data_IF_663394412893
#
_entry.id   IF_663394412893
#
_cell.length_a   1.000
_cell.length_b   1.000
_cell.length_c   1.000
_cell.angle_alpha   90.00
_cell.angle_beta   90.00
_cell.angle_gamma   90.00
#
_symmetry.space_group_name_H-M   'P 1'
#
loop_
_entity.id
_entity.type
_entity.pdbx_description
1 polymer ?
#
# COMPACT_ATOMS: atom_id res chain seq x y z
N UNK A 1 -22.02 17.51 12.53
CA UNK A 1 -21.52 18.82 12.67
C UNK A 1 -19.69 19.45 12.84
N UNK A 2 -19.68 19.84 11.76
CA UNK A 2 -18.06 19.89 11.91
C UNK A 2 -18.22 21.40 13.03
N UNK A 3 -16.91 20.70 13.81
CA UNK A 3 -16.72 22.17 15.31
C UNK A 3 -15.81 23.10 14.97
N UNK A 4 -15.65 23.99 14.96
CA UNK A 4 -15.04 25.37 14.74
C UNK A 4 -14.28 25.56 15.76
N UNK A 5 -13.31 25.54 15.83
CA UNK A 5 -11.87 26.70 16.72
C UNK A 5 -10.77 27.70 15.61
N UNK A 6 -11.54 28.63 16.35
CA UNK A 6 -10.75 29.94 15.59
C UNK A 6 -10.79 30.13 13.83
N UNK A 7 -12.38 29.75 13.55
CA UNK A 7 -12.81 30.96 12.39
C UNK A 7 -12.45 30.18 10.82
N UNK A 8 -11.32 29.17 11.14
CA UNK A 8 -11.30 27.98 9.93
C UNK A 8 -12.19 26.74 10.14
N UNK A 9 -12.23 26.10 9.07
CA UNK A 9 -12.71 24.99 9.20
C UNK A 9 -11.68 23.80 9.38
N UNK A 10 -11.77 23.59 10.77
CA UNK A 10 -10.82 22.39 10.87
C UNK A 10 -10.86 21.34 9.89
N UNK A 11 -9.72 21.36 9.14
CA UNK A 11 -8.97 20.34 7.97
C UNK A 11 -8.85 19.13 9.08
N UNK A 12 -9.36 18.09 8.37
CA UNK A 12 -9.55 16.64 8.65
C UNK A 12 -7.92 16.28 9.06
N UNK A 13 -7.60 15.85 10.15
CA UNK A 13 -6.31 15.50 10.52
C UNK A 13 -5.66 13.95 9.88
N UNK A 14 -6.89 13.40 9.43
CA UNK A 14 -6.58 11.61 9.03
C UNK A 14 -6.81 12.47 7.14
N UNK A 15 -6.24 11.58 6.47
CA UNK A 15 -6.66 11.76 5.02
C UNK A 15 -6.92 10.33 4.76
N UNK A 16 -6.85 9.73 3.30
CA UNK A 16 -7.35 8.24 3.03
C UNK A 16 -6.72 7.57 3.55
N UNK A 17 -5.48 7.64 4.16
CA UNK A 17 -4.55 6.35 4.30
C UNK A 17 -3.31 7.10 5.46
N UNK A 18 -4.14 7.87 6.34
CA UNK A 18 -3.08 8.05 7.56
C UNK A 18 -2.66 9.54 7.38
N UNK A 19 -1.98 9.97 8.18
CA UNK A 19 -1.69 11.09 8.05
C UNK A 19 -0.65 11.92 7.37
N UNK A 20 -0.55 12.82 6.21
CA UNK A 20 0.46 12.93 5.29
C UNK A 20 0.34 14.79 5.07
N UNK A 21 1.80 15.05 5.03
CA UNK A 21 2.35 16.74 4.88
C UNK A 21 3.28 16.46 4.13
N UNK A 22 3.88 18.02 3.98
CA UNK A 22 5.49 18.47 3.26
C UNK A 22 6.08 18.48 4.78
N UNK A 23 7.19 18.13 5.07
CA UNK A 23 8.35 17.84 5.92
C UNK A 23 8.31 19.64 6.30
N UNK A 24 8.71 20.23 7.47
CA UNK A 24 9.06 21.70 7.72
C UNK A 24 7.54 22.35 7.53
N UNK A 25 7.03 21.93 7.18
CA UNK A 25 5.43 22.30 7.42
C UNK A 25 4.48 21.93 8.04
N UNK A 26 3.81 20.92 7.88
CA UNK A 26 2.61 20.03 8.84
C UNK A 26 3.93 19.16 9.84
N UNK A 27 4.54 18.19 9.23
CA UNK A 27 5.63 17.45 9.44
C UNK A 27 6.93 18.16 10.22
N UNK A 28 6.20 18.39 11.18
CA UNK A 28 7.90 19.43 12.40
C UNK A 28 8.14 18.23 13.20
N UNK A 29 8.76 18.17 14.20
CA UNK A 29 9.26 17.42 15.29
C UNK A 29 8.48 17.33 16.23
N UNK A 30 7.79 18.77 16.61
CA UNK A 30 6.91 18.72 17.44
C UNK A 30 5.12 17.96 17.15
N UNK A 31 5.19 17.97 15.90
CA UNK A 31 3.92 17.36 15.50
C UNK A 31 4.34 16.53 15.52
N UNK A 32 5.52 15.71 15.01
CA UNK A 32 5.71 14.20 15.47
C UNK A 32 5.44 13.43 16.53
N UNK A 33 5.82 14.22 17.61
CA UNK A 33 6.13 13.75 18.84
C UNK A 33 4.68 13.67 19.67
N UNK A 34 3.71 15.00 19.38
CA UNK A 34 2.31 15.20 19.86
C UNK A 34 1.47 13.90 19.22
N UNK A 35 1.83 13.28 17.68
CA UNK A 35 0.91 12.81 17.46
C UNK A 35 1.12 10.88 17.92
N UNK A 36 2.38 11.03 18.12
CA UNK A 36 3.23 9.62 18.66
C UNK A 36 2.13 9.53 20.05
N UNK A 37 2.08 10.52 20.87
CA UNK A 37 1.70 10.98 22.11
C UNK A 37 0.28 10.80 22.71
N UNK A 38 -0.85 11.27 21.07
CA UNK A 38 -2.20 10.83 21.37
C UNK A 38 -2.27 9.54 21.04
N UNK A 39 -1.56 8.88 20.09
CA UNK A 39 -1.42 7.23 19.28
C UNK A 39 -1.48 6.54 20.38
N UNK A 40 -0.52 6.59 21.43
CA UNK A 40 -0.18 5.80 22.83
C UNK A 40 -0.88 6.16 23.66
N UNK A 41 -1.73 7.39 23.89
CA UNK A 41 -2.84 7.24 24.85
C UNK A 41 -4.26 6.66 24.02
N UNK A 42 -4.48 6.60 22.96
CA UNK A 42 -5.40 5.99 22.91
C UNK A 42 -5.31 4.40 22.67
N UNK A 43 -3.93 4.07 22.28
CA UNK A 43 -3.47 2.51 22.97
C UNK A 43 -4.27 2.23 24.42
N UNK A 44 -3.80 2.49 25.22
CA UNK A 44 -4.07 2.45 26.72
C UNK A 44 -3.17 1.92 27.60
N UNK A 45 -3.15 0.81 27.99
CA UNK A 45 -2.17 0.31 28.95
C UNK A 45 -0.82 -0.10 28.21
N UNK A 46 0.34 -0.02 28.26
CA UNK A 46 1.31 0.12 27.31
C UNK A 46 1.39 -1.79 27.05
N UNK A 47 2.41 -1.68 25.52
CA UNK A 47 2.41 -3.31 24.68
C UNK A 47 3.39 -2.53 23.99
N UNK A 48 4.03 -3.86 23.10
CA UNK A 48 4.51 -3.93 21.68
C UNK A 48 4.18 -3.02 20.60
N UNK A 49 4.18 -2.33 20.69
CA UNK A 49 4.36 -1.05 19.30
C UNK A 49 5.07 -1.23 17.96
N UNK A 50 5.10 -1.36 16.42
CA UNK A 50 5.78 -1.69 15.71
C UNK A 50 6.34 -0.43 14.91
N UNK A 51 7.21 -0.05 14.35
CA UNK A 51 7.45 1.31 13.71
C UNK A 51 8.54 0.81 12.61
N UNK A 52 7.88 1.48 11.00
CA UNK A 52 8.51 0.98 9.78
C UNK A 52 8.43 1.78 9.25
N UNK A 53 9.13 2.02 8.10
CA UNK A 53 9.19 3.30 7.14
C UNK A 53 9.87 3.23 5.93
N UNK A 54 9.71 3.77 4.49
CA UNK A 54 10.15 3.95 3.75
C UNK A 54 11.31 4.33 3.56
N UNK A 55 12.14 4.74 2.38
CA UNK A 55 12.82 5.28 2.42
C UNK A 55 13.30 6.35 1.97
N UNK A 56 12.66 7.85 2.28
CA UNK A 56 12.40 8.61 1.68
C UNK A 56 13.31 9.29 3.23
N UNK A 57 14.31 10.27 2.81
CA UNK A 57 15.53 10.73 3.35
C UNK A 57 14.97 11.07 4.99
N UNK A 58 13.77 11.74 5.08
CA UNK A 58 13.11 12.37 6.30
C UNK A 58 12.35 11.17 7.04
N UNK A 59 12.13 10.06 7.01
CA UNK A 59 11.65 9.36 6.97
C UNK A 59 12.26 8.36 8.75
N UNK A 60 13.97 8.91 8.46
CA UNK A 60 14.44 8.22 9.43
C UNK A 60 14.44 8.87 11.12
N UNK A 61 14.36 10.48 10.55
CA UNK A 61 14.27 11.07 11.91
C UNK A 61 12.70 11.06 12.37
N UNK A 62 12.18 10.90 11.61
CA UNK A 62 10.35 10.76 11.84
C UNK A 62 10.11 9.30 13.20
N UNK A 63 10.83 8.46 12.11
CA UNK A 63 10.94 6.89 13.31
C UNK A 63 11.36 6.71 14.49
N UNK A 64 12.62 7.53 14.39
CA UNK A 64 13.25 8.00 15.84
C UNK A 64 12.23 8.46 16.86
N UNK A 65 11.99 9.77 16.32
CA UNK A 65 10.78 10.44 17.10
C UNK A 65 9.49 10.16 17.87
N UNK A 66 8.96 8.56 16.81
CA UNK A 66 8.17 7.73 16.97
C UNK A 66 8.57 7.19 18.24
N UNK A 67 9.29 6.44 18.07
CA UNK A 67 10.23 5.58 18.80
C UNK A 67 10.42 5.80 20.60
N UNK A 68 11.33 6.89 20.49
CA UNK A 68 11.23 7.58 21.93
C UNK A 68 10.09 8.17 22.27
N UNK A 69 9.23 8.91 21.75
CA UNK A 69 8.46 9.17 22.20
C UNK A 69 7.06 8.24 22.89
N UNK A 70 7.27 7.13 22.06
CA UNK A 70 6.06 5.75 22.52
C UNK A 70 6.99 5.06 24.02
N UNK A 71 8.50 5.14 23.76
CA UNK A 71 8.86 4.43 24.72
C UNK A 71 9.13 4.95 26.18
N UNK A 72 9.02 6.95 26.20
CA UNK A 72 8.35 7.58 26.97
C UNK A 72 7.43 7.71 27.59
N UNK A 73 6.44 6.98 27.07
CA UNK A 73 4.80 6.63 27.42
C UNK A 73 4.69 5.20 27.87
N UNK A 74 5.98 4.65 27.95
CA UNK A 74 5.92 3.17 28.69
C UNK A 74 5.92 1.82 27.54
N UNK A 75 5.50 2.20 26.49
CA UNK A 75 5.56 1.10 25.33
C UNK A 75 7.02 0.61 24.58
N UNK A 76 6.63 -0.43 24.55
CA UNK A 76 8.08 -1.31 23.99
C UNK A 76 8.16 -1.27 22.23
N UNK A 77 8.80 0.07 21.90
CA UNK A 77 8.85 0.26 20.30
C UNK A 77 9.62 -0.71 20.02
N UNK A 78 9.49 -1.32 18.27
CA UNK A 78 10.49 -2.28 17.55
C UNK A 78 10.66 -1.70 16.35
N UNK A 79 11.51 -1.03 16.39
CA UNK A 79 11.86 -0.52 14.53
C UNK A 79 12.09 -1.71 14.08
N UNK A 80 11.46 -1.70 13.10
CA UNK A 80 11.38 -2.74 11.65
C UNK A 80 12.26 -2.22 10.41
N UNK A 81 13.05 -1.21 10.65
CA UNK A 81 13.60 -0.25 9.50
C UNK A 81 12.77 -0.39 8.02
N UNK A 82 13.21 -0.18 7.03
CA UNK A 82 13.00 0.61 5.44
C UNK A 82 12.19 -1.34 5.11
N UNK A 83 10.86 -0.85 5.06
CA UNK A 83 9.91 -1.97 4.08
C UNK A 83 9.03 -1.74 3.05
N UNK A 84 8.37 -2.57 2.34
CA UNK A 84 7.16 -2.46 1.93
C UNK A 84 5.90 -2.45 2.90
N UNK A 85 4.84 -1.60 2.65
CA UNK A 85 3.50 -1.84 3.73
C UNK A 85 2.75 -2.51 4.13
N UNK A 86 2.54 -3.38 3.21
CA UNK A 86 2.01 -5.35 3.58
C UNK A 86 3.26 -5.80 4.13
N UNK A 87 4.02 -5.45 4.07
CA UNK A 87 5.29 -6.56 4.54
C UNK A 87 5.47 -6.11 6.21
N UNK A 88 5.21 -4.50 6.18
CA UNK A 88 5.28 -4.24 7.75
C UNK A 88 3.54 -4.61 8.38
N UNK A 89 2.79 -4.55 7.58
CA UNK A 89 1.60 -5.05 8.31
C UNK A 89 1.69 -6.11 8.55
N UNK A 90 1.95 -7.05 7.89
CA UNK A 90 2.25 -8.70 7.96
C UNK A 90 2.59 -8.75 9.17
N UNK A 91 4.23 -8.19 9.46
CA UNK A 91 5.08 -8.19 10.91
C UNK A 91 4.74 -7.64 12.10
N UNK A 92 3.39 -6.50 11.75
CA UNK A 92 2.78 -6.29 13.28
C UNK A 92 1.45 -7.66 13.88
N UNK A 93 1.18 -8.24 12.86
CA UNK A 93 0.11 -9.17 13.26
C UNK A 93 0.91 -10.36 13.68
N UNK A 94 2.37 -10.76 13.15
CA UNK A 94 3.47 -11.98 13.24
C UNK A 94 4.06 -11.32 14.92
N UNK A 95 4.30 -10.54 14.87
CA UNK A 95 4.59 -9.87 17.02
C UNK A 95 3.71 -9.72 17.64
N UNK A 96 2.33 -10.06 17.12
CA UNK A 96 1.18 -9.75 18.19
C UNK A 96 0.82 -8.83 18.76
N UNK A 97 1.53 -7.43 18.18
CA UNK A 97 1.76 -6.42 18.49
C UNK A 97 0.52 -5.16 18.70
N UNK A 98 0.41 -4.35 19.80
CA UNK A 98 -0.73 -3.61 19.81
C UNK A 98 -1.10 -2.92 18.82
N UNK A 99 -0.17 -2.47 18.22
CA UNK A 99 -0.80 -1.59 16.82
C UNK A 99 1.15 -1.33 15.88
N UNK A 100 1.34 -0.48 15.19
CA UNK A 100 2.53 -0.47 14.15
C UNK A 100 2.23 1.37 13.46
N UNK A 101 3.09 1.99 13.51
CA UNK A 101 3.14 3.24 12.73
C UNK A 101 4.14 2.95 11.97
N UNK A 102 3.16 2.99 10.27
CA UNK A 102 4.52 3.14 9.65
C UNK A 102 4.90 4.77 8.62
N UNK A 103 5.81 4.77 8.69
CA UNK A 103 6.46 6.61 8.10
C UNK A 103 6.63 6.25 6.61
N UNK A 104 5.53 6.93 5.66
CA UNK A 104 5.95 7.05 4.28
C UNK A 104 4.42 8.06 3.78
N UNK A 105 4.87 8.54 2.84
CA UNK A 105 3.39 9.04 1.95
C UNK A 105 3.54 8.33 0.64
N UNK A 106 3.38 7.13 1.01
CA UNK A 106 3.04 6.57 -0.61
C UNK A 106 4.31 7.25 -1.69
N UNK A 107 2.81 7.28 -2.56
CA UNK A 107 2.84 7.58 -4.08
C UNK A 107 3.32 9.36 -3.77
N UNK A 108 3.16 10.16 -3.02
CA UNK A 108 3.44 11.69 -2.54
C UNK A 108 4.48 11.96 -3.30
N UNK A 109 5.20 13.52 -3.76
CA UNK A 109 6.65 13.39 -4.15
C UNK A 109 7.40 13.57 -2.40
N UNK A 110 9.26 13.31 -3.04
CA UNK A 110 9.99 13.16 -1.71
C UNK A 110 10.00 14.02 -0.29
N UNK A 111 9.40 15.54 -0.64
CA UNK A 111 9.27 16.56 0.14
C UNK A 111 8.50 15.93 1.36
N UNK A 112 7.23 15.49 0.61
CA UNK A 112 6.31 14.54 1.76
C UNK A 112 6.52 13.58 2.53
N UNK A 113 6.38 13.63 4.02
CA UNK A 113 6.15 12.36 4.43
C UNK A 113 4.92 12.03 5.16
N UNK A 114 4.33 10.81 5.87
CA UNK A 114 3.09 10.79 6.15
C UNK A 114 3.60 9.45 7.21
N UNK A 115 2.46 9.10 8.62
CA UNK A 115 2.26 8.10 9.32
C UNK A 115 1.48 7.36 8.93
N UNK A 116 1.33 6.19 8.53
CA UNK A 116 0.13 5.05 8.20
C UNK A 116 0.12 4.23 9.88
N UNK A 117 -1.23 4.02 10.20
CA UNK A 117 -1.62 3.73 11.78
C UNK A 117 -2.21 2.26 11.34
N UNK A 118 -1.51 1.43 11.94
CA UNK A 118 -2.32 0.02 11.60
C UNK A 118 -2.14 -0.28 13.32
N UNK A 119 -3.60 -1.10 13.40
CA UNK A 119 -4.09 -2.08 14.47
C UNK A 119 -3.73 -3.27 14.58
N UNK A 120 -4.07 -4.32 15.76
CA UNK A 120 -3.30 -5.24 15.84
C UNK A 120 -3.53 -6.67 15.15
N UNK A 121 -4.13 -6.88 13.60
CA UNK A 121 -4.76 -7.67 12.94
C UNK A 121 -3.82 -7.03 11.50
N UNK A 122 -2.62 -6.23 11.95
CA UNK A 122 -2.66 -5.64 10.41
C UNK A 122 -2.85 -4.85 9.52
N UNK A 123 -4.23 -4.87 10.08
CA UNK A 123 -4.79 -3.96 9.04
C UNK A 123 -5.05 -2.10 9.81
N UNK A 124 -5.01 -1.04 8.71
CA UNK A 124 -5.14 -0.20 8.87
C UNK A 124 -6.72 0.19 10.18
N UNK A 125 -6.13 0.95 11.06
CA UNK A 125 -7.05 1.71 11.82
C UNK A 125 -8.33 2.01 11.43
N UNK A 126 -9.42 1.78 12.26
CA UNK A 126 -10.93 2.12 11.93
C UNK A 126 -11.19 3.79 12.10
N UNK A 127 -11.92 4.57 11.44
CA UNK A 127 -12.05 5.71 11.45
C UNK A 127 -12.60 6.17 13.08
N UNK A 128 -13.47 5.20 13.59
CA UNK A 128 -13.62 5.55 15.13
C UNK A 128 -12.26 5.67 16.02
N UNK A 129 -10.93 5.37 15.45
CA UNK A 129 -9.99 5.10 16.33
C UNK A 129 -8.83 6.48 15.56
N UNK A 130 -8.75 6.53 14.44
CA UNK A 130 -8.84 7.98 14.21
C UNK A 130 -9.11 8.86 14.83
N UNK A 131 -10.54 9.05 14.72
CA UNK A 131 -11.18 10.41 15.27
C UNK A 131 -10.81 10.33 17.14
N UNK A 132 -10.69 9.39 17.83
CA UNK A 132 -9.93 9.26 19.04
C UNK A 132 -8.44 9.76 19.26
N UNK A 133 -8.15 9.92 18.00
CA UNK A 133 -6.09 9.96 18.15
C UNK A 133 -6.49 11.41 17.30
N UNK A 134 -7.45 12.20 16.75
CA UNK A 134 -7.39 13.75 16.54
C UNK A 134 -7.93 14.29 17.61
N UNK A 135 -9.12 13.87 18.51
CA UNK A 135 -9.21 14.52 19.05
C UNK A 135 -8.11 14.38 20.93
N UNK A 136 -7.46 13.66 20.97
CA UNK A 136 -6.23 13.72 22.11
C UNK A 136 -5.13 14.25 21.48
N UNK A 137 -4.78 14.56 20.23
CA UNK A 137 -4.10 15.38 19.80
C UNK A 137 -4.73 16.96 20.01
N UNK A 138 -5.92 17.11 19.90
CA UNK A 138 -6.14 18.73 20.00
C UNK A 138 -6.13 18.68 20.95
N UNK A 139 -6.73 18.11 22.03
CA UNK A 139 -6.64 18.39 23.54
C UNK A 139 -5.57 18.42 24.37
N UNK A 140 -4.32 17.94 23.52
CA UNK A 140 -3.04 17.82 24.17
C UNK A 140 -3.29 17.12 25.44
N UNK A 141 -4.03 15.91 25.67
CA UNK A 141 -4.36 14.91 26.82
C UNK A 141 -3.65 13.85 26.47
N UNK A 142 -2.76 13.67 26.88
CA UNK A 142 -1.49 12.62 26.93
C UNK A 142 -1.33 12.13 27.85
N UNK A 143 -0.90 10.64 27.80
CA UNK A 143 -0.76 9.86 28.86
C UNK A 143 0.61 10.20 29.38
N UNK A 144 1.20 9.84 29.96
CA UNK A 144 2.87 9.70 31.07
C UNK A 144 2.84 8.74 31.32
N UNK A 145 4.27 8.16 31.02
CA UNK A 145 4.86 7.39 32.52
C UNK A 145 5.78 7.42 33.44
N UNK A 146 5.83 6.96 34.29
CA UNK A 146 7.15 7.10 35.44
C UNK A 146 8.50 6.86 35.14
N UNK A 147 9.15 7.56 35.41
CA UNK A 147 10.79 7.03 35.04
C UNK A 147 11.07 5.38 35.13
N UNK A 148 10.21 4.81 36.03
CA UNK A 148 10.27 3.39 36.59
C UNK A 148 9.56 2.77 35.51
N UNK A 149 8.83 3.56 34.80
CA UNK A 149 7.83 2.48 34.12
C UNK A 149 7.78 3.09 32.64
N UNK A 150 8.74 3.29 31.77
CA UNK A 150 9.47 4.13 30.80
C UNK A 150 9.34 2.41 29.81
N UNK A 151 9.33 2.30 28.37
CA UNK A 151 9.49 0.94 27.41
C UNK A 151 10.80 1.18 27.24
N UNK A 152 10.68 -0.05 26.00
CA UNK A 152 12.07 -0.47 25.33
C UNK A 152 12.07 0.17 23.66
N UNK A 153 13.40 0.78 23.66
CA UNK A 153 13.49 0.25 21.92
C UNK A 153 14.66 -0.26 21.51
N UNK A 154 13.69 -1.35 20.71
CA UNK A 154 15.34 -2.06 19.76
C UNK A 154 14.66 -2.65 18.59
N UNK A 155 15.69 -2.49 17.73
CA UNK A 155 15.95 -2.69 16.53
C UNK A 155 15.34 -4.73 16.02
N UNK A 156 14.58 -5.11 14.79
CA UNK A 156 14.21 -6.25 14.83
C UNK A 156 14.86 -5.93 12.73
N UNK A 157 15.43 -7.06 12.62
CA UNK A 157 15.76 -6.77 11.21
C UNK A 157 15.46 -8.07 10.15
N UNK A 158 14.77 -9.31 10.91
CA UNK A 158 14.62 -10.37 10.26
C UNK A 158 12.63 -10.32 9.13
N UNK A 159 11.98 -8.89 9.54
CA UNK A 159 10.78 -8.55 9.05
C UNK A 159 10.61 -9.01 7.61
N UNK A 160 11.82 -9.03 6.86
CA UNK A 160 11.61 -8.58 5.55
C UNK A 160 11.61 -10.81 4.80
N UNK A 161 12.56 -11.32 5.91
CA UNK A 161 12.61 -12.66 5.80
C UNK A 161 11.42 -13.35 5.54
N UNK A 162 10.96 -13.18 7.22
CA UNK A 162 9.58 -13.82 7.57
C UNK A 162 8.53 -13.51 6.89
N UNK A 163 8.18 -12.03 5.91
CA UNK A 163 7.87 -11.57 4.91
C UNK A 163 7.58 -12.43 3.84
N UNK A 164 8.49 -12.82 3.36
CA UNK A 164 9.04 -13.43 2.02
C UNK A 164 9.12 -15.07 2.15
N UNK A 165 9.19 -15.81 3.27
CA UNK A 165 8.90 -16.85 3.77
C UNK A 165 7.46 -17.37 3.32
N UNK A 166 6.79 -16.03 4.49
CA UNK A 166 5.00 -16.48 4.05
C UNK A 166 4.89 -16.06 2.79
N UNK A 167 5.18 -15.67 1.78
CA UNK A 167 4.88 -15.34 0.14
C UNK A 167 5.10 -17.14 -0.14
N UNK A 168 6.49 -17.70 -0.06
CA UNK A 168 6.94 -18.56 -0.72
C UNK A 168 5.98 -19.70 -0.22
N UNK A 169 5.23 -19.85 1.14
CA UNK A 169 4.58 -20.82 1.52
C UNK A 169 3.05 -21.05 1.01
N UNK A 170 2.58 -19.45 -0.01
CA UNK A 170 1.59 -19.84 -0.46
C UNK A 170 1.69 -20.12 -2.03
N UNK A 171 2.66 -20.00 -2.69
CA UNK A 171 2.81 -20.09 -3.40
C UNK A 171 3.26 -21.09 -4.50
N UNK A 172 3.23 -21.96 -5.57
CA UNK A 172 3.73 -22.94 -5.95
C UNK A 172 4.92 -22.58 -6.63
N UNK A 173 5.96 -22.40 -6.11
CA UNK A 173 7.18 -22.31 -6.72
C UNK A 173 8.30 -23.34 -7.52
N UNK A 174 7.50 -24.14 -7.28
CA UNK A 174 8.20 -25.32 -8.50
C UNK A 174 7.83 -25.14 -9.55
N UNK A 175 6.28 -24.51 -9.59
CA UNK A 175 6.00 -24.21 -10.76
C UNK A 175 6.03 -23.00 -11.20
N UNK A 176 6.61 -22.00 -10.75
CA UNK A 176 7.11 -20.65 -11.40
C UNK A 176 8.86 -21.29 -11.95
N UNK A 177 9.33 -21.98 -10.91
CA UNK A 177 10.33 -22.44 -11.63
C UNK A 177 10.92 -23.04 -12.21
N UNK A 178 9.68 -24.42 -12.88
CA UNK A 178 9.58 -24.57 -14.31
C UNK A 178 9.09 -23.97 -15.35
N UNK A 179 8.52 -23.09 -15.08
CA UNK A 179 8.15 -21.84 -16.23
C UNK A 179 9.49 -20.80 -16.74
N UNK A 180 10.14 -21.00 -15.83
CA UNK A 180 11.13 -19.78 -15.88
C UNK A 180 10.99 -18.72 -16.57
N UNK A 181 9.82 -17.84 -16.25
CA UNK A 181 9.46 -16.71 -16.79
C UNK A 181 9.92 -15.75 -16.78
N UNK A 182 10.27 -14.74 -17.83
CA UNK A 182 11.02 -13.59 -17.44
C UNK A 182 10.41 -12.41 -17.39
N UNK A 183 10.59 -11.84 -16.53
CA UNK A 183 9.94 -10.46 -15.72
C UNK A 183 10.50 -8.85 -16.06
N UNK A 184 10.08 -7.96 -15.91
CA UNK A 184 10.81 -6.59 -16.35
C UNK A 184 10.03 -6.00 -15.34
N UNK A 185 10.75 -5.19 -13.94
CA UNK A 185 10.54 -5.23 -12.70
C UNK A 185 10.67 -3.56 -12.58
N UNK A 186 10.00 -2.76 -12.23
CA UNK A 186 10.24 -1.14 -11.54
C UNK A 186 10.00 -0.82 -10.54
N UNK A 187 10.56 -1.30 -9.32
CA UNK A 187 10.60 -0.90 -7.88
C UNK A 187 10.28 0.65 -7.86
N UNK A 188 10.69 1.50 -8.65
CA UNK A 188 10.81 2.66 -8.58
C UNK A 188 11.64 3.50 -7.82
N UNK A 189 12.95 3.04 -7.36
CA UNK A 189 13.44 3.11 -5.84
C UNK A 189 13.05 2.83 -5.18
N UNK A 190 11.65 2.74 -4.65
CA UNK A 190 11.00 2.54 -3.43
C UNK A 190 10.97 1.69 -2.43
N UNK A 191 10.40 1.00 -1.57
CA UNK A 191 10.38 -0.43 -0.82
C UNK A 191 10.39 -1.64 -1.26
N UNK A 192 9.77 -1.72 -2.77
CA UNK A 192 9.34 -2.72 -3.26
C UNK A 192 11.00 -3.28 -3.84
N UNK A 193 11.97 -2.52 -3.66
CA UNK A 193 13.29 -3.16 -4.40
C UNK A 193 14.35 -3.60 -3.52
N UNK A 194 13.92 -3.85 -2.03
CA UNK A 194 14.20 -4.61 -1.06
C UNK A 194 13.46 -6.16 -1.33
N UNK A 195 12.54 -6.39 -1.59
CA UNK A 195 11.49 -7.43 -1.56
C UNK A 195 11.52 -8.05 -2.94
N UNK A 196 10.84 -7.78 -4.04
CA UNK A 196 10.52 -7.74 -5.02
C UNK A 196 11.14 -8.43 -6.07
N UNK A 197 13.12 -7.78 -6.38
CA UNK A 197 13.78 -8.97 -6.54
C UNK A 197 14.27 -9.80 -6.10
N UNK A 198 14.60 -10.06 -5.05
CA UNK A 198 14.49 -11.46 -4.10
C UNK A 198 13.50 -12.25 -4.65
N UNK A 199 12.38 -11.84 -4.06
CA UNK A 199 10.98 -13.17 -3.84
C UNK A 199 11.63 -14.03 -5.31
N UNK A 200 11.54 -12.84 -6.44
CA UNK A 200 11.37 -13.51 -7.97
C UNK A 200 12.59 -14.11 -8.20
N UNK A 201 13.59 -13.66 -7.87
CA UNK A 201 15.17 -14.60 -8.05
C UNK A 201 14.53 -16.13 -7.43
N UNK A 202 14.37 -15.83 -6.07
CA UNK A 202 14.55 -17.16 -5.26
C UNK A 202 13.14 -18.05 -6.11
N UNK A 203 12.69 -17.33 -6.98
CA UNK A 203 11.26 -18.27 -7.65
C UNK A 203 11.55 -18.53 -8.72
N UNK A 204 13.19 -18.49 -9.34
CA UNK A 204 13.55 -18.99 -10.44
C UNK A 204 13.10 -17.94 -11.67
N UNK A 205 12.88 -16.75 -11.46
CA UNK A 205 13.04 -15.73 -12.60
C UNK A 205 13.62 -15.01 -13.39
N UNK A 206 13.65 -14.80 -14.92
CA UNK A 206 14.69 -14.33 -15.14
C UNK A 206 14.20 -13.10 -15.24
N UNK A 207 14.95 -12.18 -14.44
CA UNK A 207 14.51 -10.53 -13.83
C UNK A 207 15.59 -9.65 -14.76
N UNK A 208 14.84 -8.67 -15.65
CA UNK A 208 14.78 -7.63 -15.67
C UNK A 208 14.81 -6.48 -14.92
N UNK A 209 15.23 -5.12 -14.57
CA UNK A 209 15.26 -4.41 -13.14
C UNK A 209 15.84 -2.82 -13.87
N UNK A 210 14.92 -1.78 -13.36
CA UNK A 210 14.71 -0.85 -13.30
C UNK A 210 14.77 0.13 -12.47
N UNK A 211 15.22 0.97 -12.09
CA UNK A 211 15.52 1.72 -10.55
C UNK A 211 15.27 0.44 -9.27
N UNK A 212 15.84 -0.49 -9.30
CA UNK A 212 16.17 -0.77 -8.19
C UNK A 212 17.35 -1.10 -7.03
N UNK A 213 17.63 0.04 -6.81
CA UNK A 213 18.91 0.76 -6.10
C UNK A 213 17.56 1.41 -4.99
N UNK A 214 16.95 1.34 -4.00
CA UNK A 214 16.58 2.60 -2.64
C UNK A 214 16.90 3.54 -3.02
N UNK A 215 16.10 4.84 -3.10
CA UNK A 215 16.56 6.26 -3.21
C UNK A 215 15.20 6.98 -2.75
N UNK A 216 15.51 7.97 -1.73
CA UNK A 216 14.48 8.55 -0.73
C UNK A 216 14.39 9.86 -1.76
N UNK A 217 15.25 10.12 -2.99
CA UNK A 217 15.20 10.64 -3.80
C UNK A 217 14.46 10.24 -5.11
N UNK A 218 13.89 9.34 -5.32
CA UNK A 218 12.89 8.80 -6.33
C UNK A 218 13.74 9.22 -7.95
N UNK A 219 15.15 8.85 -8.16
CA UNK A 219 15.72 9.87 -9.44
C UNK A 219 15.51 9.16 -10.96
N UNK A 220 14.74 7.98 -10.53
CA UNK A 220 14.18 7.05 -11.92
C UNK A 220 12.98 7.15 -12.36
N UNK A 221 12.21 8.09 -11.24
CA UNK A 221 10.78 8.43 -11.80
C UNK A 221 10.02 8.79 -10.38
N UNK A 222 8.99 9.78 -10.59
CA UNK A 222 8.25 9.95 -9.29
C UNK A 222 7.63 8.48 -8.85
N UNK A 223 7.59 8.44 -7.21
CA UNK A 223 6.76 7.05 -6.95
C UNK A 223 5.52 6.45 -7.62
N UNK A 224 4.70 7.48 -7.36
CA UNK A 224 3.72 6.99 -8.17
C UNK A 224 3.58 6.37 -9.36
N UNK A 225 2.93 4.91 -9.57
CA UNK A 225 3.52 4.34 -10.95
C UNK A 225 2.35 4.65 -11.53
N UNK A 226 1.91 5.76 -12.49
CA UNK A 226 0.74 6.03 -13.15
C UNK A 226 1.31 6.05 -14.68
N UNK A 227 0.83 6.04 -15.66
CA UNK A 227 1.33 5.95 -16.88
C UNK A 227 2.48 7.13 -17.79
N UNK A 228 2.01 8.18 -17.03
CA UNK A 228 3.36 9.06 -17.14
C UNK A 228 4.40 9.01 -16.59
N UNK A 229 4.40 8.36 -15.55
CA UNK A 229 5.77 7.91 -14.85
C UNK A 229 6.28 6.72 -15.16
N UNK A 230 5.64 5.63 -15.72
CA UNK A 230 6.03 4.22 -16.02
C UNK A 230 6.96 3.95 -17.58
N UNK A 231 7.41 5.03 -18.45
CA UNK A 231 7.32 5.11 -19.50
C UNK A 231 8.76 4.36 -19.85
N UNK A 232 9.50 4.13 -18.93
CA UNK A 232 10.56 3.53 -19.08
C UNK A 232 10.15 2.12 -18.85
N UNK A 233 9.42 1.68 -17.92
CA UNK A 233 9.02 0.20 -18.21
C UNK A 233 8.05 -0.07 -19.53
N UNK A 234 7.65 0.60 -19.77
CA UNK A 234 6.47 0.23 -21.30
C UNK A 234 7.50 0.08 -22.00
N UNK A 235 8.70 1.27 -22.84
CA UNK A 235 9.74 0.37 -23.54
C UNK A 235 10.39 -0.42 -23.24
N UNK A 236 10.89 -0.81 -21.87
CA UNK A 236 11.69 -1.98 -21.73
C UNK A 236 10.57 -3.67 -21.88
N UNK A 237 9.64 -3.42 -22.08
CA UNK A 237 9.23 -4.67 -21.87
C UNK A 237 9.12 -5.58 -23.22
N UNK A 238 8.63 -5.11 -24.71
CA UNK A 238 8.52 -5.33 -26.29
C UNK A 238 9.95 -5.51 -26.18
N UNK A 239 11.20 -5.15 -26.08
CA UNK A 239 12.89 -5.30 -26.18
C UNK A 239 13.30 -6.91 -25.41
N UNK A 240 12.65 -6.68 -24.41
CA UNK A 240 13.04 -8.50 -24.12
C UNK A 240 11.96 -9.76 -24.52
N UNK A 241 11.02 -9.06 -25.21
CA UNK A 241 10.29 -10.42 -25.89
C UNK A 241 10.94 -10.66 -27.44
N UNK A 242 11.89 -9.93 -27.74
CA UNK A 242 12.20 -9.93 -29.37
C UNK A 242 13.89 -10.29 -29.46
N UNK A 243 14.64 -10.60 -28.61
CA UNK A 243 16.04 -11.05 -28.91
C UNK A 243 16.05 -12.22 -29.63
N UNK A 244 16.94 -12.10 -30.71
CA UNK A 244 17.78 -12.77 -32.03
C UNK A 244 17.77 -14.34 -31.77
N UNK A 245 17.93 -14.62 -30.55
CA UNK A 245 17.78 -16.60 -30.52
C UNK A 245 15.42 -16.78 -29.92
N UNK A 246 15.12 -16.01 -30.07
CA UNK A 246 13.88 -16.63 -29.98
C UNK A 246 12.93 -16.25 -31.12
N UNK A 247 13.33 -17.91 -32.11
CA UNK A 247 12.97 -18.48 -32.88
C UNK A 247 11.93 -19.28 -31.85
N UNK A 248 10.54 -19.35 -32.24
CA UNK A 248 10.01 -20.32 -31.23
C UNK A 248 10.14 -21.90 -32.11
N UNK A 249 10.35 -23.03 -31.80
CA UNK A 249 10.69 -24.05 -31.98
C UNK A 249 8.81 -24.41 -32.60
N UNK A 250 8.69 -24.57 -33.75
CA UNK A 250 7.57 -24.87 -34.16
C UNK A 250 6.63 -25.29 -33.50
N UNK A 251 5.53 -24.30 -32.47
CA UNK A 251 3.86 -25.43 -32.01
C UNK A 251 4.35 -24.59 -30.62
N UNK A 252 4.83 -24.05 -30.35
CA UNK A 252 4.83 -23.27 -28.50
C UNK A 252 5.28 -21.38 -28.74
N UNK A 253 4.29 -20.83 -28.53
CA UNK A 253 4.11 -19.49 -28.15
C UNK A 253 4.73 -19.50 -27.12
N UNK A 254 5.83 -18.87 -26.57
CA UNK A 254 6.22 -18.13 -25.10
C UNK A 254 4.99 -17.54 -24.69
N UNK A 255 4.55 -18.12 -23.54
CA UNK A 255 3.82 -17.40 -22.93
C UNK A 255 4.28 -16.04 -22.17
N UNK A 256 4.33 -15.02 -23.11
CA UNK A 256 4.42 -13.33 -22.61
C UNK A 256 3.44 -13.29 -21.74
N UNK A 257 3.35 -13.38 -20.19
CA UNK A 257 2.14 -12.71 -19.47
C UNK A 257 2.08 -11.04 -20.07
N UNK A 258 1.97 -10.76 -21.20
CA UNK A 258 1.02 -9.44 -21.50
C UNK A 258 0.57 -9.38 -20.42
N UNK A 259 0.44 -8.85 -19.03
CA UNK A 259 -0.65 -8.23 -17.89
C UNK A 259 -0.74 -7.42 -18.59
N UNK A 260 -1.59 -6.85 -18.99
CA UNK A 260 -2.19 -5.28 -19.28
C UNK A 260 -2.10 -4.61 -17.66
N UNK A 261 -1.08 -4.01 -18.32
CA UNK A 261 -0.71 -3.10 -16.67
C UNK A 261 -2.53 -1.97 -16.39
N UNK A 262 -2.99 -3.03 -15.52
CA UNK A 262 -4.35 -2.16 -14.85
C UNK A 262 -3.56 -2.05 -13.64
N UNK A 263 -2.82 -1.22 -12.95
CA UNK A 263 -2.56 -0.93 -11.72
C UNK A 263 -3.55 -1.33 -10.51
N UNK A 264 -3.45 -2.39 -10.04
CA UNK A 264 -4.01 -2.52 -8.84
C UNK A 264 -3.90 -1.60 -7.79
N UNK A 265 -4.43 -0.79 -7.42
CA UNK A 265 -3.89 0.44 -6.18
C UNK A 265 -4.42 -0.11 -5.08
N UNK A 266 -2.76 -0.94 -4.58
CA UNK A 266 -2.85 -0.89 -2.83
C UNK A 266 -1.42 -0.36 -2.52
N UNK A 267 -1.41 0.70 -1.47
CA UNK A 267 -0.06 0.62 -0.73
C UNK A 267 1.00 0.77 -2.05
N UNK A 268 1.27 1.06 -3.07
CA UNK A 268 2.51 1.30 -3.46
C UNK A 268 3.31 0.03 -3.81
N UNK A 269 2.88 -1.15 -3.92
CA UNK A 269 3.54 -2.13 -4.44
C UNK A 269 2.57 -2.73 -6.00
N UNK A 270 3.09 -2.72 -7.10
CA UNK A 270 2.66 -2.95 -8.15
C UNK A 270 2.80 -4.47 -8.15
N UNK A 271 2.23 -5.99 -7.76
CA UNK A 271 2.16 -6.82 -8.33
C UNK A 271 0.72 -6.99 -9.00
N UNK A 272 1.54 -7.30 -10.53
CA UNK A 272 0.31 -7.30 -11.42
C UNK A 272 -0.61 -9.14 -11.23
N UNK A 273 -1.64 -9.37 -11.99
CA UNK A 273 -2.39 -10.34 -11.56
C UNK A 273 -1.70 -11.47 -12.44
N UNK A 274 -1.26 -12.38 -11.09
CA UNK A 274 -0.87 -13.95 -11.58
C UNK A 274 -2.42 -14.73 -12.33
N UNK A 275 -2.34 -14.45 -13.14
CA UNK A 275 -3.72 -15.34 -13.87
C UNK A 275 -3.38 -17.17 -13.54
N UNK A 276 -4.92 -17.57 -12.88
CA UNK A 276 -4.79 -18.53 -12.83
C UNK A 276 -4.30 -19.97 -13.85
N UNK A 277 -3.47 -20.38 -13.64
CA UNK A 277 -2.09 -21.58 -14.81
C UNK A 277 -3.65 -22.63 -14.62
N UNK A 278 -4.47 -22.64 -15.25
CA UNK A 278 -5.44 -24.04 -15.13
C UNK A 278 -4.47 -25.12 -16.02
N UNK A 279 -3.95 -26.06 -15.85
CA UNK A 279 -3.19 -27.43 -16.01
C UNK A 279 -4.21 -27.76 -17.51
N UNK A 280 -4.23 -27.74 -18.61
CA UNK A 280 -5.02 -28.42 -19.43
C UNK A 280 -5.70 -29.87 -19.21
N UNK A 281 -6.47 -30.00 -19.39
CA UNK A 281 -7.25 -31.91 -18.99
C UNK A 281 -6.11 -32.41 -20.26
N UNK A 282 -5.91 -33.81 -19.92
CA UNK A 282 -5.09 -34.87 -20.79
C UNK A 282 -6.16 -35.01 -22.08
N UNK A 283 -5.78 -35.53 -23.26
CA UNK A 283 -6.35 -35.48 -24.23
C UNK A 283 -7.18 -37.02 -24.51
N UNK A 284 -8.73 -36.76 -24.49
CA UNK A 284 -10.09 -37.90 -24.73
C UNK A 284 -10.46 -37.40 -26.04
N UNK A 285 -10.34 -38.61 -26.68
CA UNK A 285 -10.14 -39.22 -27.91
C UNK A 285 -12.07 -38.78 -27.70
N UNK A 286 -12.01 -38.13 -29.26
CA UNK A 286 -13.32 -38.25 -29.93
C UNK A 286 -14.42 -37.02 -29.89
N UNK A 287 -14.82 -35.84 -30.43
CA UNK A 287 -15.89 -36.04 -31.63
C UNK A 287 -17.17 -36.36 -30.97
N UNK A 288 -18.06 -34.79 -31.01
CA UNK A 288 -18.57 -34.05 -31.92
C UNK A 288 -19.09 -32.74 -31.91
N UNK A 289 -19.22 -31.86 -32.68
CA UNK A 289 -19.87 -30.73 -32.71
C UNK A 289 -20.41 -29.44 -31.61
N UNK A 290 -19.77 -28.50 -31.61
CA UNK A 290 -20.57 -27.37 -32.66
C UNK A 290 -22.18 -26.86 -32.74
N UNK A 291 -22.41 -25.50 -32.47
CA UNK A 291 -21.81 -24.36 -32.36
C UNK A 291 -22.27 -23.06 -31.67
N UNK A 292 -21.83 -22.19 -31.05
CA UNK A 292 -22.33 -20.71 -31.47
C UNK A 292 -23.99 -20.43 -30.29
N UNK A 293 -22.80 -19.17 -29.38
CA UNK A 293 -23.73 -18.16 -29.35
C UNK A 293 -24.83 -17.56 -29.70
N UNK A 294 -25.71 -16.77 -28.61
CA UNK A 294 -26.20 -15.67 -28.42
C UNK A 294 -27.01 -15.23 -27.04
N UNK A 295 -27.00 -14.31 -26.51
CA UNK A 295 -27.95 -13.51 -25.54
C UNK A 295 -29.14 -12.92 -25.93
N UNK A 296 -30.81 -13.86 -25.70
CA UNK A 296 -31.54 -13.15 -25.55
C UNK A 296 -32.63 -13.85 -25.10
N UNK A 297 -33.36 -14.05 -24.21
CA UNK A 297 -34.27 -13.13 -23.36
C UNK A 297 -35.38 -13.91 -22.83
N UNK A 298 -35.76 -13.42 -21.75
CA UNK A 298 -37.57 -13.50 -20.87
C UNK A 298 -37.73 -15.21 -20.30
N UNK A 299 -38.12 -15.56 -19.11
CA UNK A 299 -39.28 -16.90 -19.06
C UNK A 299 -38.74 -17.24 -17.68
N UNK A 300 -39.75 -16.39 -16.55
CA UNK A 300 -40.24 -16.70 -15.41
C UNK A 300 -39.45 -18.11 -14.74
N UNK A 301 -39.35 -17.67 -13.64
CA UNK A 301 -39.39 -19.27 -12.30
C UNK A 301 -38.66 -19.07 -11.46
N UNK A 302 -39.09 -18.22 -10.02
CA UNK A 302 -38.57 -19.00 -8.82
C UNK A 302 -37.73 -18.64 -8.06
N UNK A 303 -37.07 -17.49 -7.43
CA UNK A 303 -36.85 -17.79 -5.77
C UNK A 303 -35.94 -18.68 -5.20
N UNK A 304 -34.96 -17.95 -4.82
CA UNK A 304 -33.69 -18.23 -3.37
C UNK A 304 -33.32 -17.63 -3.09
N UNK A 305 -33.19 -16.47 -2.05
CA UNK A 305 -32.77 -15.39 -1.35
C UNK A 305 -31.36 -15.57 -1.08
N UNK A 306 -30.58 -14.13 -1.21
CA UNK A 306 -29.48 -13.46 -0.91
C UNK A 306 -28.96 -12.56 -1.50
N UNK A 307 -29.22 -11.50 -0.74
CA UNK A 307 -29.04 -9.87 -0.65
C UNK A 307 -27.59 -10.03 -0.84
N UNK A 308 -27.03 -9.50 -1.82
CA UNK A 308 -25.83 -8.86 -1.59
C UNK A 308 -25.84 -7.23 -1.76
N UNK A 309 -25.70 -6.69 -0.59
CA UNK A 309 -25.62 -5.66 -0.87
C UNK A 309 -24.38 -4.67 -1.18
N UNK A 310 -24.88 -3.77 -2.49
CA UNK A 310 -24.03 -2.92 -3.36
C UNK A 310 -24.11 -1.64 -2.40
N UNK A 311 -23.12 -1.16 -1.86
CA UNK A 311 -22.90 0.65 -1.66
C UNK A 311 -22.18 1.33 -2.76
N UNK A 312 -23.44 2.28 -3.49
CA UNK A 312 -23.01 2.90 -4.26
C UNK A 312 -21.54 4.20 -3.81
N UNK A 313 -20.70 4.20 -4.39
CA UNK A 313 -19.92 5.44 -4.75
C UNK A 313 -20.71 6.61 -5.57
N UNK A 314 -20.80 7.32 -4.36
CA UNK A 314 -21.96 8.50 -5.06
C UNK A 314 -21.15 9.89 -5.47
N UNK A 315 -20.64 10.25 -6.65
CA UNK A 315 -20.15 11.12 -7.40
C UNK A 315 -21.29 11.98 -7.35
N UNK A 316 -20.81 13.36 -6.81
CA UNK A 316 -21.64 14.62 -6.55
C UNK A 316 -21.85 14.87 -8.23
N UNK A 317 -22.78 14.94 -8.74
CA UNK A 317 -22.96 15.68 -9.84
C UNK A 317 -22.92 17.25 -10.10
N UNK A 318 -22.31 17.41 -11.16
CA UNK A 318 -22.17 19.15 -11.10
C UNK A 318 -23.64 19.83 -11.63
N UNK A 319 -23.69 21.08 -10.76
CA UNK A 319 -24.89 22.22 -10.98
C UNK A 319 -24.80 22.41 -12.54
N UNK A 320 -26.07 22.63 -13.19
CA UNK A 320 -26.07 24.15 -14.37
C UNK A 320 -25.93 25.08 -14.14
N UNK A 321 -24.81 25.95 -14.53
CA UNK A 321 -25.08 27.45 -14.54
C UNK A 321 -26.46 28.16 -15.35
N UNK A 322 -26.53 28.59 -14.32
CA UNK A 322 -27.64 29.16 -15.08
C UNK A 322 -27.53 30.87 -14.77
N UNK A 323 -27.42 31.62 -16.26
CA UNK A 323 -27.34 33.11 -16.56
C UNK A 323 -28.59 33.32 -16.62
N UNK A 324 -28.68 34.97 -15.40
CA UNK A 324 -29.81 35.66 -15.53
C UNK A 324 -29.43 36.72 -14.58
N UNK A 325 -28.81 37.47 -15.66
CA UNK A 325 -28.89 38.90 -15.43
C UNK A 325 -29.82 40.11 -15.87
N UNK A 326 -30.89 40.25 -14.99
CA UNK A 326 -31.64 41.37 -14.96
C UNK A 326 -30.98 42.50 -13.50
N UNK A 327 -31.05 43.55 -14.15
CA UNK A 327 -30.46 44.70 -13.53
C UNK A 327 -32.02 45.32 -12.85
N UNK A 328 -31.86 45.90 -11.89
CA UNK A 328 -32.84 47.08 -11.78
C UNK A 328 -32.25 47.89 -10.59
N UNK A 329 -31.34 48.85 -10.08
CA UNK A 329 -32.50 50.27 -9.93
C UNK A 329 -32.78 50.90 -9.00
N UNK A 330 -32.59 51.39 -7.41
CA UNK A 330 -32.73 52.20 -6.96
C UNK A 330 -33.73 52.51 -5.98
N UNK A 331 -34.03 52.41 -4.80
CA UNK A 331 -35.19 52.91 -4.11
C UNK A 331 -34.41 52.46 -2.55
#
# INVERSE_FOLDING_TARGET
MQSIQNGKPRTRLFGTDGIRGVVGDLYTPAFVVDIASAYGTCLGPPGTVLIGQDFRTTSWGISHLLAGTLQMLGFDAVEMGPMPTPCFQYNVRCFEAKGGLMVTASHNPPEYNGIKFTGPRGLEILPEMEARIATAYADRAFNRANWKTTGTIRSESSGIDRYLASIHAHTDSALIRRAHPTVVLDPGNGTSAVTSPRLLREMGCRLLTLNDTPDGWFPGRLSEPSEANLTQLAEAVPKMGGGPGHRPRRGRRPGCIRGRARPLHHGGCLAGPIREVRAPPPPRRHRRHEQHHVVRGAGRGDAGGGQARRHPVRIPARRPRDGTVRGDVRG
#
